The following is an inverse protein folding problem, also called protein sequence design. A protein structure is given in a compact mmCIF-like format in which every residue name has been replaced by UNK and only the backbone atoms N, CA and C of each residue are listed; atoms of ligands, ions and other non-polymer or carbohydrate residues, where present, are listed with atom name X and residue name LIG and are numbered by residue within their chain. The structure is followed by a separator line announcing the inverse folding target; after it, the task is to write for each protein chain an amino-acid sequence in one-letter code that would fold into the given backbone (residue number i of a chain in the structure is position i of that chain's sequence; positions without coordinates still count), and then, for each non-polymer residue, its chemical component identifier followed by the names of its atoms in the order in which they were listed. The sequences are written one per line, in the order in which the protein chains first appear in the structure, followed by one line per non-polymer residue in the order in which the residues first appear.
data_IF_267319168247
#
_entry.id   IF_267319168247
#
_cell.length_a   1.000
_cell.length_b   1.000
_cell.length_c   1.000
_cell.angle_alpha   90.00
_cell.angle_beta   90.00
_cell.angle_gamma   90.00
#
_symmetry.space_group_name_H-M   'P 1'
#
loop_
_entity.id
_entity.type
_entity.pdbx_description
1 polymer ?
#
# COMPACT_ATOMS: atom_id res chain seq x y z
N UNK A 1 -8.55 16.62 -15.75
CA UNK A 1 -8.92 16.06 -14.70
C UNK A 1 -8.97 14.76 -14.31
N UNK A 2 -7.86 14.15 -14.27
CA UNK A 2 -7.77 12.74 -14.60
C UNK A 2 -8.90 12.02 -13.58
N UNK A 3 -10.22 11.12 -13.58
CA UNK A 3 -10.73 10.66 -12.77
C UNK A 3 -10.38 9.44 -12.55
N UNK A 4 -9.98 9.10 -11.21
CA UNK A 4 -9.26 7.57 -11.28
C UNK A 4 -10.41 6.47 -11.39
N UNK A 5 -11.93 6.73 -10.79
CA UNK A 5 -12.80 6.14 -10.43
C UNK A 5 -13.14 5.01 -11.66
N UNK A 6 -12.86 5.89 -13.06
CA UNK A 6 -13.01 5.30 -14.19
C UNK A 6 -12.34 4.20 -14.70
N UNK A 7 -10.90 4.59 -14.70
CA UNK A 7 -9.50 3.47 -14.49
C UNK A 7 -9.82 2.13 -13.44
N UNK A 8 -10.70 2.36 -12.33
CA UNK A 8 -10.84 1.57 -11.50
C UNK A 8 -12.00 0.38 -12.02
N UNK A 9 -12.86 1.19 -12.63
CA UNK A 9 -14.28 0.59 -13.67
C UNK A 9 -13.97 -0.03 -14.75
N UNK A 10 -12.78 0.26 -15.17
CA UNK A 10 -11.53 -0.46 -16.55
C UNK A 10 -10.90 -1.50 -16.32
N UNK A 11 -10.45 -1.65 -14.60
CA UNK A 11 -9.58 -2.35 -14.01
C UNK A 11 -8.06 -2.19 -14.85
N UNK A 12 -7.80 -1.07 -14.77
CA UNK A 12 -7.13 -0.30 -15.83
C UNK A 12 -6.17 0.57 -14.55
N UNK A 13 -6.18 0.25 -13.48
CA UNK A 13 -5.25 0.88 -12.25
C UNK A 13 -3.79 0.34 -12.32
N UNK A 14 -3.06 1.17 -12.52
CA UNK A 14 -1.72 1.74 -12.31
C UNK A 14 -1.35 0.84 -10.94
N UNK A 15 -0.45 -0.14 -11.03
CA UNK A 15 -0.08 -0.87 -10.07
C UNK A 15 1.31 -0.25 -8.50
N UNK A 16 1.37 1.25 -8.84
CA UNK A 16 1.80 2.36 -8.22
C UNK A 16 1.62 3.45 -8.33
N UNK A 17 1.22 3.88 -7.35
CA UNK A 17 0.50 5.24 -7.44
C UNK A 17 0.81 6.27 -6.46
N UNK A 18 1.32 7.17 -6.52
CA UNK A 18 1.75 8.50 -5.97
C UNK A 18 0.83 9.37 -5.56
N UNK A 19 0.52 9.76 -4.41
CA UNK A 19 -0.30 10.79 -4.03
C UNK A 19 0.13 12.00 -4.00
N UNK A 20 0.04 12.84 -4.15
CA UNK A 20 0.86 14.11 -3.92
C UNK A 20 -0.36 14.93 -3.67
N UNK A 21 -0.03 15.78 -2.25
CA UNK A 21 -1.23 16.65 -1.72
C UNK A 21 -0.52 17.24 -0.41
N UNK A 22 -1.25 18.62 -0.47
CA UNK A 22 -0.74 19.46 0.83
C UNK A 22 -0.88 18.75 2.24
N UNK A 23 -0.39 19.02 3.40
CA UNK A 23 -0.70 18.65 4.98
C UNK A 23 -1.87 18.68 5.10
N UNK A 24 -2.79 17.93 5.72
CA UNK A 24 -4.49 17.81 6.18
C UNK A 24 -5.42 18.21 4.73
N UNK A 25 -4.75 17.38 3.62
CA UNK A 25 -5.77 17.20 2.33
C UNK A 25 -6.57 16.03 2.50
N UNK A 26 -5.87 15.13 3.42
CA UNK A 26 -6.74 14.01 4.05
C UNK A 26 -6.67 12.83 2.73
N UNK A 27 -4.98 12.58 1.82
CA UNK A 27 -4.14 12.32 1.46
C UNK A 27 -4.18 10.63 2.07
N UNK A 28 -4.23 10.68 3.30
CA UNK A 28 -4.02 8.94 3.76
C UNK A 28 -5.52 8.52 3.94
N UNK A 29 -6.35 9.40 4.31
CA UNK A 29 -7.84 8.45 3.85
C UNK A 29 -8.24 8.26 2.92
N UNK A 30 -7.54 8.89 1.49
CA UNK A 30 -8.23 8.60 0.39
C UNK A 30 -7.08 7.02 0.04
N UNK A 31 -5.94 7.19 -0.03
CA UNK A 31 -4.91 6.21 0.22
C UNK A 31 -5.97 4.79 0.97
N UNK A 32 -5.97 5.04 2.15
CA UNK A 32 -6.93 3.82 3.23
C UNK A 32 -8.42 3.59 2.36
N UNK A 33 -8.98 4.31 1.60
CA UNK A 33 -10.22 4.15 0.87
C UNK A 33 -9.75 3.21 -0.71
N UNK A 34 -8.97 3.57 -0.66
CA UNK A 34 -8.40 3.22 -2.58
C UNK A 34 -7.95 2.06 -2.29
N UNK A 35 -7.22 1.30 -0.99
CA UNK A 35 -6.43 0.31 -0.88
C UNK A 35 -8.14 -0.61 -0.46
N UNK A 36 -9.17 -0.14 0.57
CA UNK A 36 -10.20 -0.96 0.75
C UNK A 36 -10.93 -1.32 -0.66
N UNK A 37 -11.40 -0.81 -1.49
CA UNK A 37 -11.90 -0.60 -2.93
C UNK A 37 -10.99 -1.48 -3.35
N UNK A 38 -9.57 -1.69 -3.44
CA UNK A 38 -9.20 -2.55 -4.44
C UNK A 38 -9.07 -4.05 -3.90
N UNK A 39 -9.19 -3.80 -2.44
CA UNK A 39 -9.46 -5.12 -1.76
C UNK A 39 -10.92 -5.93 -2.06
N UNK A 40 -11.85 -5.10 -1.75
CA UNK A 40 -13.21 -5.63 -1.94
C UNK A 40 -13.64 -6.43 -2.86
N UNK A 41 -13.99 -7.65 -2.10
CA UNK A 41 -14.89 -8.54 -3.85
C UNK A 41 -16.36 -7.92 -3.90
N UNK A 42 -17.09 -7.07 -4.03
CA UNK A 42 -17.83 -7.34 -4.00
C UNK A 42 -18.24 -5.51 -4.77
N UNK A 43 -17.07 -4.86 -4.36
CA UNK A 43 -17.45 -3.46 -5.17
C UNK A 43 -16.20 -2.89 -6.00
N UNK A 44 -16.66 -2.01 -7.47
CA UNK A 44 -15.36 -1.67 -8.26
C UNK A 44 -15.11 -0.64 -8.10
N UNK A 45 -15.89 0.66 -7.52
CA UNK A 45 -15.83 2.07 -7.48
C UNK A 45 -15.52 2.27 -6.36
N UNK A 46 -16.62 1.50 -5.10
CA UNK A 46 -16.12 1.98 -3.42
C UNK A 46 -16.61 0.29 -2.99
N UNK A 47 -15.69 0.61 -1.67
CA UNK A 47 -15.99 -0.52 -0.59
C UNK A 47 -17.30 -0.63 -0.39
N UNK A 48 -17.54 -2.08 -0.25
CA UNK A 48 -18.81 -2.72 -0.41
C UNK A 48 -19.46 -2.71 1.68
N UNK A 49 -18.26 -2.49 2.25
CA UNK A 49 -18.26 -2.56 3.61
C UNK A 49 -18.60 -3.85 4.15
N UNK A 50 -19.15 -4.69 3.66
CA UNK A 50 -20.04 -5.89 4.42
C UNK A 50 -19.54 -7.40 3.94
N UNK A 51 -18.19 -7.33 2.77
CA UNK A 51 -17.54 -9.23 2.89
C UNK A 51 -16.48 -9.03 3.55
N UNK A 52 -16.22 -10.11 3.79
CA UNK A 52 -14.66 -10.75 3.98
C UNK A 52 -14.02 -9.81 4.57
N UNK A 53 -13.22 -9.54 3.21
CA UNK A 53 -11.94 -8.68 3.25
C UNK A 53 -12.55 -7.23 3.52
N UNK A 54 -13.89 -6.67 3.42
CA UNK A 54 -14.13 -5.19 4.13
C UNK A 54 -13.68 -5.12 5.16
N UNK A 55 -14.24 -6.64 6.26
CA UNK A 55 -14.53 -6.86 7.31
C UNK A 55 -12.97 -6.92 8.02
N UNK A 56 -11.85 -7.60 7.61
CA UNK A 56 -10.97 -7.72 7.86
C UNK A 56 -9.73 -6.41 7.60
N UNK A 57 -10.17 -5.79 6.86
CA UNK A 57 -9.55 -4.31 6.49
C UNK A 57 -9.75 -3.59 7.56
N UNK A 58 -11.24 -3.43 7.99
CA UNK A 58 -11.68 -2.39 9.23
C UNK A 58 -11.33 -3.04 10.37
N UNK A 59 -10.57 -4.35 10.62
CA UNK A 59 -10.13 -4.73 12.03
C UNK A 59 -8.34 -5.20 11.94
N UNK A 60 -8.14 -3.87 10.48
CA UNK A 60 -6.69 -3.96 10.18
C UNK A 60 -5.58 -4.83 10.18
N UNK A 61 -6.53 -6.62 9.82
CA UNK A 61 -5.98 -7.64 10.26
C UNK A 61 -5.82 -8.33 8.68
N UNK A 62 -6.22 -7.54 7.21
CA UNK A 62 -5.98 -7.49 6.36
C UNK A 62 -5.04 -8.52 5.48
N UNK A 63 -4.77 -10.17 5.21
CA UNK A 63 -3.43 -10.46 4.91
C UNK A 63 -2.72 -10.21 3.83
N UNK A 64 -3.27 -9.23 2.96
CA UNK A 64 -2.58 -8.58 1.44
C UNK A 64 -3.06 -7.29 1.83
N UNK A 65 -2.78 -6.64 3.20
CA UNK A 65 -2.84 -5.23 3.29
C UNK A 65 -1.68 -4.94 3.99
N UNK A 66 -0.89 -4.40 3.85
CA UNK A 66 0.83 -3.79 4.44
C UNK A 66 0.62 -2.25 4.63
N UNK A 67 0.33 -1.61 5.93
CA UNK A 67 0.82 -0.26 5.96
C UNK A 67 2.52 -0.46 6.54
N UNK A 68 3.45 0.56 5.76
CA UNK A 68 4.42 0.86 5.62
C UNK A 68 4.70 2.38 6.34
N UNK A 69 5.66 2.26 7.51
CA UNK A 69 5.19 3.53 8.25
C UNK A 69 6.38 3.78 9.30
N UNK A 70 7.10 5.02 9.33
CA UNK A 70 8.25 5.19 10.25
C UNK A 70 7.86 4.52 11.69
N UNK A 71 8.91 3.88 12.38
CA UNK A 71 8.61 3.32 13.81
C UNK A 71 8.59 4.14 14.87
N UNK A 72 9.27 5.13 14.45
CA UNK A 72 9.19 6.46 15.15
C UNK A 72 9.14 7.76 14.36
N UNK A 73 8.08 9.44 15.17
CA UNK A 73 8.01 10.43 14.18
C UNK A 73 9.37 10.86 13.84
N UNK A 74 9.68 11.39 12.55
CA UNK A 74 10.92 12.08 12.13
C UNK A 74 12.22 10.85 11.80
N UNK A 75 11.60 9.29 11.80
CA UNK A 75 13.19 8.62 11.16
C UNK A 75 12.47 8.01 9.97
N UNK A 76 13.63 7.70 9.05
CA UNK A 76 13.23 7.07 7.57
C UNK A 76 12.59 5.40 8.02
N UNK A 77 11.93 4.91 7.29
CA UNK A 77 11.65 3.39 7.29
C UNK A 77 12.62 2.99 6.80
N UNK A 78 13.02 1.87 7.75
CA UNK A 78 14.17 0.94 7.45
C UNK A 78 13.98 0.30 6.50
N UNK A 79 15.05 -0.43 5.71
CA UNK A 79 15.15 -1.53 4.49
C UNK A 79 14.33 -2.48 5.19
N UNK A 80 14.61 -2.67 6.39
CA UNK A 80 14.38 -4.17 6.77
C UNK A 80 12.73 -4.64 7.23
N UNK A 81 11.83 -3.29 7.32
CA UNK A 81 10.67 -3.03 6.84
C UNK A 81 10.04 -3.18 5.49
N UNK A 82 10.74 -2.79 4.38
CA UNK A 82 10.43 -2.63 3.22
C UNK A 82 10.60 -4.23 2.97
N UNK A 83 11.99 -4.80 3.30
CA UNK A 83 12.06 -6.83 3.19
C UNK A 83 11.04 -7.58 3.69
N UNK A 84 10.53 -6.84 4.72
CA UNK A 84 9.43 -7.61 5.18
C UNK A 84 8.23 -7.94 4.14
N UNK A 85 7.56 -6.94 3.69
CA UNK A 85 6.21 -6.81 2.82
C UNK A 85 6.62 -7.29 1.34
N UNK A 86 8.14 -7.44 0.60
CA UNK A 86 8.48 -7.94 -0.49
C UNK A 86 8.57 -9.40 -0.38
N UNK A 87 8.10 -10.22 0.90
CA UNK A 87 8.33 -11.43 0.77
C UNK A 87 9.63 -11.87 0.68
N UNK A 88 10.88 -11.30 0.99
CA UNK A 88 12.31 -11.69 0.84
C UNK A 88 12.35 -12.01 -0.52
N UNK A 89 12.06 -11.09 -1.40
CA UNK A 89 12.52 -11.01 -2.82
C UNK A 89 13.66 -10.02 -2.97
N UNK A 90 14.07 -9.69 -1.90
CA UNK A 90 15.26 -8.23 -1.67
C UNK A 90 16.49 -9.23 -1.40
N UNK A 91 17.12 -9.68 -3.16
CA UNK A 91 18.54 -10.30 -2.47
C UNK A 91 19.76 -9.14 -2.59
N UNK A 92 20.42 -8.69 -1.90
CA UNK A 92 21.50 -8.36 -1.44
C UNK A 92 22.13 -8.53 -1.83
N UNK A 93 22.41 -8.66 -3.34
CA UNK A 93 24.26 -9.27 -3.72
C UNK A 93 24.94 -8.46 -4.52
N UNK A 94 25.14 -7.29 -3.71
CA UNK A 94 25.79 -6.20 -3.94
C UNK A 94 26.61 -5.06 -2.67
N UNK A 95 26.06 -6.12 -1.17
CA UNK A 95 27.41 -5.61 -0.20
C UNK A 95 27.55 -6.60 0.77
N UNK A 96 28.76 -7.73 -0.07
CA UNK A 96 29.38 -8.20 0.65
C UNK A 96 30.55 -7.77 1.10
N UNK A 97 31.04 -7.08 2.36
CA UNK A 97 32.19 -7.08 2.42
C UNK A 97 33.81 -8.18 2.50
N UNK A 98 33.46 -8.09 0.95
CA UNK A 98 34.90 -9.11 0.81
C UNK A 98 35.39 -8.39 -0.68
N UNK A 99 36.29 -7.05 -0.53
CA UNK A 99 37.59 -6.53 -0.88
C UNK A 99 38.22 -7.15 -0.77
N UNK A 100 38.52 -7.77 0.33
CA UNK A 100 40.41 -8.93 0.34
C UNK A 100 40.78 -9.53 -0.93
N UNK A 101 41.22 -9.05 -1.65
CA UNK A 101 42.28 -8.91 -2.38
C UNK A 101 42.76 -8.01 -3.14
#
# INVERSE_FOLDING_TARGET
MQNWQQLLEQGRLHHAILLVAPQGSGRDVLAKQLAQTVLCQNGVTEPCGMCHSCRLFAAGTHPDFHLLAPVQEGKSIGLMQCANVTAGRWKPHSWAPSVLF
#
